data_IF_994719990613
#
_entry.id   IF_994719990613
#
_cell.length_a   1.000
_cell.length_b   1.000
_cell.length_c   1.000
_cell.angle_alpha   90.00
_cell.angle_beta   90.00
_cell.angle_gamma   90.00
#
_symmetry.space_group_name_H-M   'P 1'
#
loop_
_entity.id
_entity.type
_entity.pdbx_description
1 polymer ?
#
# COMPACT_ATOMS: atom_id res chain seq x y z
N UNK A 1 24.80 8.94 7.66
CA UNK A 1 24.06 9.71 7.56
C UNK A 1 22.62 9.68 7.92
N UNK A 2 21.99 8.89 7.43
CA UNK A 2 20.46 8.14 8.07
C UNK A 2 20.16 8.83 9.40
N UNK A 3 20.92 8.13 10.28
CA UNK A 3 20.35 8.61 11.59
C UNK A 3 20.27 10.12 12.25
N UNK A 4 20.96 11.00 11.18
CA UNK A 4 21.01 12.47 11.63
C UNK A 4 19.30 12.95 10.79
N UNK A 5 19.14 12.31 9.56
CA UNK A 5 18.03 12.51 8.75
C UNK A 5 16.86 12.23 9.86
N UNK A 6 16.91 10.88 10.24
CA UNK A 6 15.58 10.24 11.08
C UNK A 6 15.64 11.17 12.23
N UNK A 7 16.51 11.77 12.96
CA UNK A 7 16.57 12.66 14.11
C UNK A 7 15.92 13.87 14.01
N UNK A 8 16.41 14.57 12.44
CA UNK A 8 15.53 15.65 12.03
C UNK A 8 14.18 15.74 11.89
N UNK A 9 13.48 14.25 11.25
CA UNK A 9 12.62 13.90 11.30
C UNK A 9 11.73 14.05 12.36
N UNK A 10 12.25 13.19 12.71
CA UNK A 10 10.72 12.26 14.63
C UNK A 10 11.25 14.13 14.81
N UNK A 11 12.45 14.67 15.48
CA UNK A 11 12.20 16.02 15.86
C UNK A 11 10.77 16.73 15.40
N UNK A 12 11.09 16.83 13.75
CA UNK A 12 10.06 18.12 13.57
C UNK A 12 8.37 17.58 13.94
N UNK A 13 8.17 16.30 13.47
CA UNK A 13 6.72 15.72 14.18
C UNK A 13 6.44 16.14 15.19
N UNK A 14 7.17 15.53 16.73
CA UNK A 14 7.09 15.50 17.61
C UNK A 14 6.65 17.76 17.88
N UNK A 15 7.69 18.37 17.34
CA UNK A 15 7.63 19.66 17.25
C UNK A 15 5.94 20.19 16.60
N UNK A 16 5.84 19.29 15.27
CA UNK A 16 4.98 19.78 14.50
C UNK A 16 3.47 19.81 15.61
N UNK A 17 3.35 18.30 16.20
CA UNK A 17 2.06 18.15 17.01
C UNK A 17 1.97 19.21 18.34
N UNK A 18 2.91 19.39 19.11
CA UNK A 18 3.38 20.19 20.11
C UNK A 18 2.72 21.60 19.90
N UNK A 19 3.36 22.11 18.57
CA UNK A 19 2.84 23.80 18.48
C UNK A 19 3.06 24.22 16.75
N UNK A 20 2.53 23.27 16.15
CA UNK A 20 1.94 23.47 14.93
C UNK A 20 2.65 23.45 13.86
N UNK A 21 2.14 23.34 12.76
CA UNK A 21 3.59 23.39 11.44
C UNK A 21 4.19 24.79 11.54
N UNK A 22 3.06 25.44 11.42
CA UNK A 22 3.65 27.24 10.74
C UNK A 22 4.21 27.52 11.95
N UNK A 23 4.05 27.80 13.50
CA UNK A 23 4.77 27.87 14.42
C UNK A 23 6.20 27.51 15.01
N UNK A 24 6.35 26.23 13.95
CA UNK A 24 7.90 25.64 14.19
C UNK A 24 8.45 26.27 13.08
N UNK A 25 9.91 26.72 13.79
CA UNK A 25 11.08 26.97 12.68
C UNK A 25 12.02 26.39 12.48
N UNK A 26 12.70 26.21 11.57
CA UNK A 26 13.90 25.43 11.12
C UNK A 26 14.91 25.66 12.40
N UNK A 27 15.23 26.52 12.83
CA UNK A 27 15.72 26.38 14.30
C UNK A 27 15.61 26.00 15.10
N UNK A 28 14.41 25.97 15.71
CA UNK A 28 14.07 24.76 16.89
C UNK A 28 13.74 23.36 16.29
N UNK A 29 14.00 23.48 15.27
CA UNK A 29 13.90 22.11 14.30
C UNK A 29 15.07 21.56 14.49
N UNK A 30 16.21 22.08 13.81
CA UNK A 30 17.81 21.80 14.09
C UNK A 30 18.27 21.57 16.05
N UNK A 31 17.73 22.67 17.01
CA UNK A 31 18.11 22.56 18.44
C UNK A 31 17.51 21.19 18.84
N UNK A 32 16.38 20.55 18.92
CA UNK A 32 15.75 19.96 19.15
C UNK A 32 16.45 18.36 18.84
N UNK A 33 16.52 18.17 17.37
CA UNK A 33 17.08 17.02 17.17
C UNK A 33 18.69 17.18 16.94
N UNK A 34 19.26 18.33 17.99
CA UNK A 34 20.68 18.48 18.21
C UNK A 34 21.86 18.61 17.07
N UNK A 35 20.98 19.32 16.05
CA UNK A 35 22.19 19.38 14.99
C UNK A 35 22.00 20.82 15.15
N UNK A 36 23.25 21.46 13.34
CA UNK A 36 23.51 23.11 13.72
C UNK A 36 22.26 23.52 12.45
N UNK A 37 21.71 24.39 12.14
CA UNK A 37 21.21 24.88 10.98
C UNK A 37 21.35 24.98 9.79
N UNK A 38 22.96 25.03 9.75
CA UNK A 38 23.90 24.12 8.24
C UNK A 38 23.78 23.11 8.29
N UNK A 39 23.94 21.85 9.24
CA UNK A 39 23.81 20.64 9.15
C UNK A 39 22.07 20.31 8.43
N UNK A 40 20.91 20.91 9.13
CA UNK A 40 19.92 20.65 8.72
C UNK A 40 19.31 20.85 6.69
N UNK A 41 20.31 22.12 6.64
CA UNK A 41 20.16 22.36 5.35
C UNK A 41 21.25 21.58 4.17
N UNK A 42 21.89 20.34 5.01
CA UNK A 42 22.46 19.28 4.22
C UNK A 42 21.06 18.23 3.44
N UNK A 43 20.34 18.42 4.46
CA UNK A 43 19.15 17.35 4.40
C UNK A 43 18.16 17.75 3.54
N UNK A 44 17.61 18.73 3.70
CA UNK A 44 15.83 19.28 3.62
C UNK A 44 16.32 20.73 2.55
N UNK A 45 16.49 21.51 1.73
CA UNK A 45 16.21 22.14 1.32
C UNK A 45 15.02 23.01 1.63
N UNK A 46 14.24 23.05 2.15
CA UNK A 46 13.28 23.73 3.31
C UNK A 46 12.56 23.08 4.08
N UNK A 47 11.36 23.54 5.06
CA UNK A 47 10.75 22.94 5.93
C UNK A 47 9.09 22.34 5.14
N UNK A 48 9.24 22.68 4.11
CA UNK A 48 8.19 21.80 2.94
C UNK A 48 8.72 20.68 2.43
N UNK A 49 10.11 20.97 2.01
CA UNK A 49 10.92 19.63 1.41
C UNK A 49 10.82 18.27 2.99
N UNK A 50 11.46 18.92 3.89
CA UNK A 50 11.04 18.19 4.82
C UNK A 50 9.77 17.14 5.86
N UNK A 51 8.70 18.07 4.96
CA UNK A 51 7.17 17.48 4.99
C UNK A 51 7.12 16.17 3.95
N UNK A 52 7.35 16.42 2.81
CA UNK A 52 7.23 15.66 1.55
C UNK A 52 8.03 14.26 2.52
N UNK A 53 9.40 14.40 2.78
CA UNK A 53 10.50 13.18 3.40
C UNK A 53 9.99 12.62 4.71
N UNK A 54 8.76 13.52 5.61
CA UNK A 54 8.43 13.23 6.79
C UNK A 54 7.44 11.90 6.34
N UNK A 55 6.58 12.32 5.30
CA UNK A 55 5.19 11.41 4.65
C UNK A 55 6.22 9.80 3.75
N UNK A 56 6.74 10.33 3.35
CA UNK A 56 7.49 9.35 2.78
C UNK A 56 8.46 8.43 3.95
N UNK A 57 9.12 9.19 4.40
CA UNK A 57 9.51 8.16 5.66
C UNK A 57 8.79 6.58 6.26
N UNK A 58 7.32 7.71 7.22
CA UNK A 58 6.62 6.60 7.39
C UNK A 58 5.65 6.10 6.97
N UNK A 59 5.93 6.26 5.36
CA UNK A 59 4.82 5.69 4.38
C UNK A 59 5.27 3.97 4.19
N UNK A 60 7.07 4.24 3.69
CA UNK A 60 7.56 3.53 3.88
C UNK A 60 7.91 2.59 5.10
N UNK A 61 8.09 2.96 6.58
CA UNK A 61 7.63 2.34 7.42
C UNK A 61 6.18 1.13 7.73
N UNK A 62 5.40 1.74 7.21
CA UNK A 62 3.53 1.53 7.19
C UNK A 62 4.02 0.04 5.98
N UNK A 63 4.58 0.11 5.08
CA UNK A 63 4.46 -0.70 3.97
C UNK A 63 5.53 -2.09 4.43
N UNK A 64 6.38 -1.63 4.81
CA UNK A 64 7.52 -2.49 5.50
C UNK A 64 6.53 -3.83 6.82
N UNK A 65 5.40 -2.71 7.55
CA UNK A 65 4.92 -3.74 8.79
C UNK A 65 3.58 -4.30 7.72
N UNK A 66 3.09 -3.69 6.42
CA UNK A 66 2.03 -4.40 5.94
C UNK A 66 2.51 -5.85 5.61
N UNK A 67 3.93 -5.65 4.62
CA UNK A 67 4.68 -6.66 4.03
C UNK A 67 4.93 -7.73 4.98
N UNK A 68 5.40 -7.12 6.28
CA UNK A 68 5.42 -8.43 7.30
C UNK A 68 4.42 -9.29 7.83
N UNK A 69 3.33 -8.16 7.79
CA UNK A 69 2.14 -8.99 8.36
C UNK A 69 1.54 -10.07 7.23
N UNK A 70 1.72 -9.44 5.77
CA UNK A 70 1.63 -10.39 4.39
C UNK A 70 2.24 -11.80 4.73
N UNK A 71 3.09 -11.80 5.07
CA UNK A 71 4.28 -12.60 4.70
C UNK A 71 4.05 -13.80 6.56
N UNK A 72 3.30 -13.34 6.93
CA UNK A 72 2.83 -13.97 8.62
C UNK A 72 2.21 -15.40 7.87
N UNK A 73 2.15 -16.51 9.35
CA UNK A 73 1.81 -17.22 8.93
C UNK A 73 0.11 -17.27 9.60
N UNK A 74 -0.15 -16.39 9.86
CA UNK A 74 -1.44 -16.24 10.47
C UNK A 74 -2.69 -16.63 9.34
N UNK A 75 -3.96 -16.33 9.79
CA UNK A 75 -4.96 -16.35 9.11
C UNK A 75 -5.50 -14.99 8.22
N UNK A 76 -6.21 -14.98 7.17
CA UNK A 76 -6.34 -13.82 6.56
C UNK A 76 -7.35 -13.20 7.64
N UNK A 77 -7.82 -13.40 8.34
CA UNK A 77 -9.05 -12.47 9.16
C UNK A 77 -7.78 -12.17 10.30
N UNK A 78 -7.10 -12.38 10.85
CA UNK A 78 -6.09 -11.92 11.86
C UNK A 78 -5.10 -11.21 11.22
N UNK A 79 -4.37 -11.63 9.79
CA UNK A 79 -3.93 -10.26 8.71
C UNK A 79 -4.93 -8.88 9.21
N UNK A 80 -5.92 -9.30 8.70
CA UNK A 80 -6.79 -8.15 8.30
C UNK A 80 -6.92 -6.90 9.50
N UNK A 81 -6.93 -7.79 10.95
CA UNK A 81 -7.00 -7.14 12.17
C UNK A 81 -5.78 -6.43 12.26
N UNK A 82 -4.74 -7.01 12.60
CA UNK A 82 -3.29 -6.60 12.46
C UNK A 82 -3.32 -5.50 11.29
N UNK A 83 -3.55 -5.89 10.35
CA UNK A 83 -3.40 -4.46 9.44
C UNK A 83 -4.11 -3.29 9.63
N UNK A 84 -5.62 -3.28 10.01
CA UNK A 84 -6.29 -2.13 10.57
C UNK A 84 -6.11 -1.48 11.91
N UNK A 85 -5.44 -2.67 13.06
CA UNK A 85 -5.00 -2.04 14.04
C UNK A 85 -3.38 -1.05 13.58
N UNK A 86 -2.35 -1.44 12.70
CA UNK A 86 -1.70 -0.76 12.49
C UNK A 86 -2.06 0.64 11.93
N UNK A 87 -2.93 0.69 10.99
CA UNK A 87 -3.31 2.02 10.39
C UNK A 87 -3.80 2.66 11.68
N UNK A 88 -5.06 2.28 12.05
CA UNK A 88 -5.66 3.11 13.16
C UNK A 88 -3.94 3.74 14.50
N UNK A 89 -3.56 2.72 14.70
CA UNK A 89 -2.07 3.51 15.20
C UNK A 89 -1.39 4.39 14.70
N UNK A 90 -1.02 4.12 13.72
CA UNK A 90 -0.78 5.43 12.94
C UNK A 90 -1.10 6.65 12.84
N UNK A 91 -2.17 6.67 12.87
CA UNK A 91 -3.24 7.78 13.46
C UNK A 91 -3.10 8.40 14.76
N UNK A 92 -3.44 7.00 15.83
CA UNK A 92 -3.43 7.61 17.16
C UNK A 92 -2.31 8.19 17.98
N UNK A 93 -1.06 7.54 17.57
CA UNK A 93 0.25 7.98 18.15
C UNK A 93 0.53 9.66 17.65
N UNK A 94 -0.20 10.66 17.78
CA UNK A 94 0.06 11.80 17.23
C UNK A 94 0.32 12.23 15.93
N UNK A 95 0.98 11.00 15.14
CA UNK A 95 1.65 11.23 14.13
C UNK A 95 0.76 11.42 12.94
N UNK A 96 -0.82 11.30 12.75
CA UNK A 96 -2.09 11.32 12.31
C UNK A 96 -2.32 12.67 12.24
N UNK A 97 -2.58 13.39 13.18
CA UNK A 97 -2.39 14.63 13.19
C UNK A 97 -1.82 15.19 12.59
N UNK A 98 -0.50 15.13 13.21
CA UNK A 98 0.65 16.06 12.28
C UNK A 98 0.36 15.82 10.59
N UNK A 99 0.28 14.42 10.56
CA UNK A 99 0.00 14.49 8.55
C UNK A 99 -1.24 14.81 8.09
N UNK A 100 -2.49 15.45 8.96
CA UNK A 100 -4.09 16.15 8.57
C UNK A 100 -2.92 17.51 8.65
N UNK A 101 -2.38 18.00 9.96
CA UNK A 101 -2.14 19.34 9.37
C UNK A 101 -1.14 19.29 8.32
N UNK A 102 -0.05 18.96 7.97
CA UNK A 102 1.06 18.79 7.14
C UNK A 102 -0.52 18.81 5.55
N UNK A 103 -1.36 18.09 5.78
CA UNK A 103 -2.02 18.01 4.63
C UNK A 103 -2.92 19.38 4.06
N UNK A 104 -3.41 20.08 4.82
CA UNK A 104 -4.28 21.01 4.96
C UNK A 104 -3.10 22.39 4.27
N UNK A 105 -1.86 22.20 4.84
CA UNK A 105 -1.20 23.33 4.58
C UNK A 105 0.17 23.17 4.11
N UNK A 106 0.23 21.99 3.24
CA UNK A 106 1.00 21.82 1.98
C UNK A 106 0.25 21.91 1.02
N UNK A 107 -0.30 22.49 -0.24
CA UNK A 107 -1.25 22.52 -0.83
C UNK A 107 -0.72 21.21 -1.80
N UNK A 108 -0.92 19.90 -1.37
CA UNK A 108 -0.40 18.54 -1.16
C UNK A 108 0.73 18.95 -2.66
N UNK A 109 1.85 19.34 -2.89
CA UNK A 109 2.62 19.19 -3.59
C UNK A 109 2.25 17.70 -4.73
N UNK A 110 2.52 17.53 -6.01
CA UNK A 110 2.25 16.45 -7.11
C UNK A 110 3.05 15.12 -5.85
N UNK A 111 4.14 15.46 -5.30
CA UNK A 111 4.47 14.37 -4.87
C UNK A 111 3.68 13.60 -3.56
N UNK A 112 3.00 14.73 -2.77
CA UNK A 112 2.21 13.80 -1.49
C UNK A 112 0.86 13.61 -1.95
N UNK A 113 0.61 14.12 -3.41
CA UNK A 113 -0.58 13.66 -4.05
C UNK A 113 -0.06 12.29 -4.40
N UNK A 114 0.77 12.37 -5.35
CA UNK A 114 1.33 10.59 -5.89
C UNK A 114 1.08 9.63 -4.57
N UNK A 115 2.16 9.67 -3.45
CA UNK A 115 2.04 8.98 -2.28
C UNK A 115 1.04 8.41 -1.67
N UNK A 116 -0.03 9.61 -1.51
CA UNK A 116 -1.39 8.88 -0.82
C UNK A 116 -2.24 8.07 -1.62
N UNK A 117 -1.99 8.42 -2.75
CA UNK A 117 -2.77 7.73 -3.97
C UNK A 117 -1.90 6.48 -4.14
N UNK A 118 -0.69 6.15 -3.48
CA UNK A 118 0.32 5.18 -4.00
C UNK A 118 -0.29 4.21 -2.53
N UNK A 119 -0.31 4.90 -1.35
CA UNK A 119 -0.65 4.32 -0.26
C UNK A 119 -2.18 3.71 -0.04
N UNK A 120 -2.93 4.76 -0.77
CA UNK A 120 -4.16 4.17 -0.96
C UNK A 120 -4.50 2.54 -2.02
N UNK A 121 -3.80 2.90 -2.72
CA UNK A 121 -3.57 1.64 -4.14
C UNK A 121 -2.97 0.55 -3.50
N UNK A 122 -1.77 0.92 -2.44
CA UNK A 122 -1.32 -0.60 -1.59
C UNK A 122 -1.96 -0.98 -0.65
N UNK A 123 -2.71 -0.27 0.00
CA UNK A 123 -4.19 -0.52 1.14
C UNK A 123 -4.83 -1.62 0.45
N UNK A 124 -5.72 -0.93 -0.86
CA UNK A 124 -6.52 -1.55 -1.38
C UNK A 124 -6.19 -3.23 -2.03
N UNK A 125 -4.94 -3.28 -2.51
CA UNK A 125 -4.78 -4.78 -2.92
C UNK A 125 -4.16 -5.31 -1.90
N UNK A 126 -4.19 -4.56 -0.47
CA UNK A 126 -3.97 -5.41 1.06
C UNK A 126 -5.07 -6.07 1.39
N UNK A 127 -6.28 -5.43 1.39
CA UNK A 127 -7.92 -5.88 1.59
C UNK A 127 -8.15 -6.64 0.32
N UNK A 128 -8.22 -6.37 -0.76
CA UNK A 128 -8.59 -6.89 -1.81
C UNK A 128 -8.82 -8.27 -1.97
N UNK A 129 -7.08 -8.76 -1.92
CA UNK A 129 -6.40 -10.15 -1.50
C UNK A 129 -7.02 -10.94 -0.64
N UNK A 130 -6.96 -10.20 0.75
CA UNK A 130 -7.12 -10.60 2.26
C UNK A 130 -8.93 -11.25 1.93
N UNK A 131 -9.56 -10.07 1.22
CA UNK A 131 -10.97 -10.54 1.21
C UNK A 131 -11.50 -11.89 0.29
N UNK A 132 -10.59 -11.62 -0.93
CA UNK A 132 -10.34 -12.96 -1.55
C UNK A 132 -10.00 -14.34 -1.27
N UNK A 133 -8.83 -14.12 -0.12
CA UNK A 133 -8.33 -15.49 0.42
C UNK A 133 -9.68 -16.06 1.67
N UNK A 134 -10.49 -15.09 2.24
CA UNK A 134 -11.77 -15.51 3.19
C UNK A 134 -12.61 -15.92 2.11
N UNK A 135 -13.33 -15.27 1.14
CA UNK A 135 -13.91 -15.43 0.67
C UNK A 135 -14.63 -15.86 -0.77
N UNK A 136 -13.52 -16.45 -1.09
CA UNK A 136 -13.12 -16.99 -2.71
C UNK A 136 -13.55 -16.20 -3.48
N UNK A 137 -14.19 -16.66 -5.22
CA UNK A 137 -14.49 -15.76 -6.19
C UNK A 137 -15.45 -15.26 -5.99
N UNK A 138 -16.75 -15.67 -5.36
CA UNK A 138 -17.82 -14.93 -5.08
C UNK A 138 -17.64 -13.72 -4.51
N UNK A 139 -16.99 -13.52 -3.64
CA UNK A 139 -16.76 -11.62 -3.73
C UNK A 139 -16.35 -11.15 -4.24
N UNK A 140 -15.40 -11.73 -6.04
CA UNK A 140 -14.98 -10.51 -6.74
C UNK A 140 -15.56 -9.32 -7.87
N UNK A 141 -16.83 -9.95 -7.83
CA UNK A 141 -17.92 -8.78 -8.22
C UNK A 141 -18.00 -7.11 -7.12
N UNK A 142 -17.68 -7.90 -6.36
CA UNK A 142 -18.05 -6.72 -5.07
C UNK A 142 -16.38 -5.94 -4.39
N UNK A 143 -15.45 -6.24 -4.79
CA UNK A 143 -14.70 -5.81 -4.01
C UNK A 143 -14.12 -4.52 -3.96
N UNK A 144 -14.36 -3.80 -4.91
CA UNK A 144 -14.76 -2.10 -4.91
C UNK A 144 -15.36 -1.55 -4.15
N UNK A 145 -16.65 -2.32 -4.10
CA UNK A 145 -17.93 -1.81 -2.84
C UNK A 145 -17.43 -2.06 -1.56
N UNK A 146 -17.00 -3.40 -1.57
CA UNK A 146 -16.50 -3.74 0.15
C UNK A 146 -15.21 -2.84 0.32
N UNK A 147 -14.49 -2.98 -0.23
CA UNK A 147 -12.72 -1.56 -0.23
C UNK A 147 -13.35 -0.26 0.44
N UNK A 148 -14.62 0.24 -0.52
CA UNK A 148 -15.32 1.89 -0.38
C UNK A 148 -15.79 1.99 1.23
N UNK A 149 -16.60 0.58 1.16
CA UNK A 149 -17.39 0.22 2.85
C UNK A 149 -16.68 -0.13 4.17
N UNK A 150 -15.09 -0.75 3.77
CA UNK A 150 -14.25 -0.82 4.94
C UNK A 150 -13.79 0.56 5.49
N UNK A 151 -12.61 1.29 3.66
CA UNK A 151 -12.61 2.94 4.23
C UNK A 151 -13.14 3.77 4.71
N UNK A 152 -15.00 3.87 4.31
CA UNK A 152 -15.48 4.40 5.04
C UNK A 152 -15.95 4.44 6.34
N UNK A 153 -16.15 2.96 6.94
CA UNK A 153 -16.06 2.39 8.64
C UNK A 153 -14.91 3.36 9.10
N UNK A 154 -13.23 3.13 8.81
CA UNK A 154 -11.71 3.70 8.99
C UNK A 154 -11.85 4.58 9.46
N UNK A 155 -12.02 5.32 8.44
CA UNK A 155 -12.26 7.23 8.26
C UNK A 155 -13.43 7.58 9.46
N UNK A 156 -14.63 7.13 9.37
CA UNK A 156 -15.19 7.26 10.47
C UNK A 156 -14.86 7.42 12.10
N UNK A 157 -14.49 6.18 12.37
CA UNK A 157 -13.92 6.07 13.39
C UNK A 157 -12.85 7.29 13.69
N UNK A 158 -11.46 7.02 12.66
CA UNK A 158 -10.53 8.22 12.99
C UNK A 158 -10.67 9.62 13.12
N UNK A 159 -11.68 9.96 12.06
CA UNK A 159 -12.49 11.29 12.25
C UNK A 159 -12.66 11.67 13.48
N UNK A 160 -13.34 10.03 14.10
CA UNK A 160 -14.08 10.77 15.69
C UNK A 160 -13.21 10.89 17.00
N UNK A 161 -11.73 9.77 16.31
CA UNK A 161 -10.57 9.72 17.63
C UNK A 161 -9.92 10.85 17.15
N UNK A 162 -9.54 11.51 16.32
CA UNK A 162 -9.31 13.17 15.97
C UNK A 162 -9.85 14.22 16.44
N UNK A 163 -10.86 14.13 16.09
CA UNK A 163 -12.15 15.34 16.46
C UNK A 163 -12.58 15.54 17.77
N UNK A 164 -12.88 14.36 18.47
CA UNK A 164 -13.65 14.37 20.00
C UNK A 164 -12.47 14.04 20.94
N UNK A 165 -11.17 13.91 20.28
CA UNK A 165 -9.91 13.27 21.25
C UNK A 165 -10.24 11.68 22.37
N UNK A 166 -11.15 10.70 21.42
CA UNK A 166 -11.86 9.81 22.24
C UNK A 166 -10.68 8.78 22.59
N UNK A 167 -10.60 8.40 23.81
CA UNK A 167 -10.05 7.55 24.28
C UNK A 167 -10.51 6.04 23.63
N UNK A 168 -10.24 5.40 22.78
CA UNK A 168 -10.78 3.91 21.99
C UNK A 168 -8.93 3.12 22.61
N UNK A 169 -9.54 1.69 22.46
CA UNK A 169 -8.18 0.94 22.09
C UNK A 169 -7.88 0.29 21.05
N UNK A 170 -6.90 0.82 20.49
CA UNK A 170 -7.03 0.26 19.00
C UNK A 170 -7.45 -1.32 18.82
N UNK A 171 -6.76 -2.16 19.60
CA UNK A 171 -7.01 -3.38 19.50
C UNK A 171 -8.18 -4.34 19.36
N UNK A 172 -9.06 -3.26 20.25
CA UNK A 172 -10.60 -3.66 20.91
C UNK A 172 -11.64 -2.84 19.17
N UNK A 173 -11.28 -2.02 18.77
CA UNK A 173 -11.54 -1.19 17.87
C UNK A 173 -11.58 -1.79 16.04
N UNK A 174 -10.00 -2.60 15.98
CA UNK A 174 -9.48 -2.82 14.91
C UNK A 174 -10.63 -4.43 15.14
N UNK A 175 -10.59 -5.24 16.13
CA UNK A 175 -11.37 -6.73 15.76
C UNK A 175 -13.03 -6.48 15.71
N UNK A 176 -13.22 -4.82 16.84
CA UNK A 176 -14.90 -4.56 16.15
C UNK A 176 -15.04 -4.02 14.65
N UNK A 177 -14.36 -3.43 14.39
CA UNK A 177 -14.54 -2.94 12.90
C UNK A 177 -14.15 -3.88 11.24
N UNK A 178 -13.54 -4.96 11.88
CA UNK A 178 -13.30 -6.26 11.07
C UNK A 178 -14.74 -7.29 10.87
N UNK A 179 -14.52 -7.64 12.15
CA UNK A 179 -15.94 -8.29 12.79
C UNK A 179 -17.40 -7.46 11.79
N UNK A 180 -17.56 -6.35 12.60
CA UNK A 180 -18.98 -5.90 11.61
C UNK A 180 -18.52 -5.73 10.56
N UNK A 181 -17.29 -5.84 9.31
CA UNK A 181 -17.32 -5.63 7.88
C UNK A 181 -17.50 -6.97 7.57
N UNK A 182 -17.35 -7.87 8.34
CA UNK A 182 -17.38 -9.98 7.67
C UNK A 182 -19.05 -9.90 7.96
N UNK A 183 -19.41 -9.63 8.96
CA UNK A 183 -21.28 -9.34 9.05
C UNK A 183 -22.00 -8.32 7.52
N UNK A 184 -21.06 -7.68 7.12
CA UNK A 184 -21.57 -6.73 5.55
C UNK A 184 -21.28 -7.25 5.11
N UNK A 185 -20.72 -8.22 4.30
CA UNK A 185 -20.27 -9.04 3.66
C UNK A 185 -20.61 -10.28 2.94
N UNK A 186 -21.08 -11.07 4.50
CA UNK A 186 -21.94 -12.18 4.71
C UNK A 186 -23.75 -11.33 4.12
N UNK A 187 -23.96 -10.60 4.53
CA UNK A 187 -25.39 -10.53 4.17
C UNK A 187 -25.08 -9.85 2.27
N UNK A 188 -24.13 -9.33 2.02
CA UNK A 188 -23.80 -8.74 0.90
C UNK A 188 -23.93 -9.84 -0.19
N UNK A 189 -23.42 -11.49 0.17
CA UNK A 189 -23.22 -12.41 -0.35
C UNK A 189 -24.86 -13.24 -0.15
N UNK A 190 -25.38 -12.86 0.71
CA UNK A 190 -26.50 -14.23 0.94
C UNK A 190 -27.46 -12.58 -0.26
N UNK A 191 -27.55 -11.84 -0.29
CA UNK A 191 -28.64 -10.91 -0.86
C UNK A 191 -28.29 -10.89 -2.70
N UNK A 192 -26.97 -10.82 -2.90
CA UNK A 192 -26.20 -10.47 -4.08
C UNK A 192 -26.91 -9.35 -4.81
N UNK A 193 -27.15 -7.92 -4.47
CA UNK A 193 -27.51 -6.87 -4.82
C UNK A 193 -26.44 -7.11 -5.83
N UNK A 194 -26.71 -5.96 -7.21
CA UNK A 194 -25.80 -5.52 -8.27
C UNK A 194 -24.91 -4.49 -7.38
N UNK A 195 -23.09 -5.01 -7.73
CA UNK A 195 -22.57 -4.10 -7.70
C UNK A 195 -22.83 -2.73 -7.81
N UNK A 196 -22.44 -2.08 -7.15
CA UNK A 196 -22.38 -0.18 -7.31
C UNK A 196 -21.08 0.11 -8.32
N UNK A 197 -20.08 -0.11 -7.67
CA UNK A 197 -18.73 0.15 -8.26
C UNK A 197 -18.05 -1.16 -9.01
N UNK A 198 -17.57 -0.71 -10.14
CA UNK A 198 -16.72 -1.66 -10.92
C UNK A 198 -15.19 -1.24 -10.27
N UNK A 199 -14.64 -1.90 -10.05
CA UNK A 199 -12.89 -2.10 -9.81
C UNK A 199 -12.03 -0.80 -10.96
N UNK A 200 -12.83 -1.13 -12.10
CA UNK A 200 -12.15 0.46 -13.10
C UNK A 200 -12.29 1.95 -13.12
N UNK A 201 -13.79 1.81 -12.45
CA UNK A 201 -14.40 2.91 -11.79
C UNK A 201 -13.29 3.84 -11.27
N UNK A 202 -12.86 3.27 -10.04
CA UNK A 202 -11.64 3.94 -8.70
C UNK A 202 -10.46 4.11 -9.53
N UNK A 203 -10.10 4.20 -10.47
CA UNK A 203 -8.78 4.78 -11.05
C UNK A 203 -7.28 4.19 -10.23
N UNK A 204 -7.66 3.19 -9.31
CA UNK A 204 -6.80 2.72 -8.84
C UNK A 204 -6.06 1.85 -9.82
N UNK A 205 -4.75 2.30 -10.11
CA UNK A 205 -4.36 2.18 -11.84
C UNK A 205 -4.48 0.44 -12.06
N UNK A 206 -4.02 -0.11 -12.88
CA UNK A 206 -4.08 -1.49 -13.54
C UNK A 206 -2.39 -1.60 -12.71
N UNK A 207 -1.80 -0.40 -12.45
CA UNK A 207 -0.52 -1.26 -11.64
C UNK A 207 -0.90 -1.88 -10.13
N UNK A 208 -2.20 -0.88 -9.58
CA UNK A 208 -2.44 -1.76 -8.04
C UNK A 208 -3.16 -3.32 -8.15
N UNK A 209 -3.34 -3.97 -9.14
CA UNK A 209 -3.64 -5.16 -9.20
C UNK A 209 -2.89 -6.18 -10.02
N UNK A 210 -1.79 -5.60 -10.89
CA UNK A 210 -0.71 -6.43 -11.76
C UNK A 210 0.27 -7.14 -11.06
N UNK A 211 0.71 -7.57 -10.01
CA UNK A 211 1.93 -8.13 -9.55
C UNK A 211 1.85 -9.65 -9.55
N UNK A 212 0.55 -10.17 -8.50
CA UNK A 212 -0.31 -10.63 -8.26
C UNK A 212 -0.75 -11.57 -9.23
N UNK A 213 -2.24 -10.86 -10.05
CA UNK A 213 -2.83 -11.47 -10.78
C UNK A 213 -2.29 -11.20 -12.09
N UNK A 214 -1.35 -10.86 -12.98
CA UNK A 214 -0.77 -10.99 -14.04
C UNK A 214 -0.22 -12.82 -14.52
N UNK A 215 0.93 -12.64 -12.83
CA UNK A 215 1.21 -13.90 -12.56
C UNK A 215 0.39 -15.46 -12.66
N UNK A 216 -0.75 -14.97 -11.79
CA UNK A 216 -2.03 -15.63 -11.68
C UNK A 216 -2.74 -16.15 -12.90
N UNK A 217 -2.56 -15.24 -14.00
CA UNK A 217 -3.47 -14.87 -14.95
C UNK A 217 -2.91 -15.82 -16.06
N UNK A 218 -1.40 -15.67 -16.39
CA UNK A 218 -0.60 -16.30 -17.03
C UNK A 218 -0.16 -17.74 -16.58
N UNK A 219 -0.34 -17.74 -15.25
CA UNK A 219 0.06 -19.65 -14.72
C UNK A 219 -1.49 -20.25 -15.07
N UNK A 220 -2.63 -19.33 -15.49
CA UNK A 220 -4.37 -19.93 -16.17
C UNK A 220 -3.90 -19.97 -17.41
N UNK A 221 -3.42 -19.28 -18.08
CA UNK A 221 -2.92 -19.43 -19.41
C UNK A 221 -2.05 -20.27 -20.03
N UNK A 222 -1.67 -20.68 -19.57
CA UNK A 222 -0.33 -21.72 -19.54
C UNK A 222 -1.35 -23.15 -19.27
N UNK A 223 -2.01 -23.04 -18.09
CA UNK A 223 -2.94 -24.31 -18.18
C UNK A 223 -3.86 -24.55 -19.33
N UNK A 224 -3.99 -24.04 -19.70
CA UNK A 224 -4.94 -23.73 -20.77
C UNK A 224 -4.21 -24.12 -22.90
N UNK A 225 -3.35 -24.35 -22.40
CA UNK A 225 -2.32 -24.46 -23.57
C UNK A 225 -2.42 -26.18 -23.87
N UNK A 226 -2.82 -25.89 -25.61
CA UNK A 226 -2.63 -27.17 -26.15
C UNK A 226 -1.13 -27.34 -26.49
N UNK A 227 -0.20 -27.91 -25.26
CA UNK A 227 1.32 -27.96 -25.47
C UNK A 227 1.85 -29.58 -25.14
N UNK A 228 2.83 -29.82 -25.09
CA UNK A 228 3.42 -30.83 -24.28
C UNK A 228 3.93 -30.76 -22.83
N UNK A 229 3.54 -31.24 -22.15
CA UNK A 229 3.65 -31.11 -20.45
C UNK A 229 4.69 -30.97 -20.00
N UNK A 230 6.43 -31.14 -20.69
CA UNK A 230 7.56 -30.73 -20.83
C UNK A 230 7.56 -29.15 -20.65
N UNK A 231 6.91 -28.99 -22.37
CA UNK A 231 7.03 -27.02 -22.17
C UNK A 231 5.91 -26.98 -21.46
N UNK A 232 4.89 -27.35 -20.85
CA UNK A 232 3.81 -26.50 -19.77
C UNK A 232 4.58 -26.05 -18.66
N UNK A 233 5.84 -27.40 -17.74
CA UNK A 233 6.18 -27.34 -16.79
C UNK A 233 7.35 -25.96 -17.18
N UNK A 234 8.39 -26.22 -18.30
CA UNK A 234 9.29 -25.32 -18.44
C UNK A 234 8.62 -23.85 -18.60
N UNK A 235 7.51 -23.42 -18.69
CA UNK A 235 6.60 -22.00 -18.77
C UNK A 235 6.34 -21.80 -17.06
N UNK A 236 6.16 -22.38 -16.60
CA UNK A 236 5.64 -22.63 -15.17
C UNK A 236 6.68 -21.93 -14.40
N UNK A 237 8.08 -22.95 -14.65
CA UNK A 237 9.55 -22.39 -14.07
C UNK A 237 9.60 -21.20 -14.16
N UNK A 238 9.83 -20.15 -15.84
CA UNK A 238 10.21 -19.30 -16.49
C UNK A 238 9.16 -18.17 -15.64
N UNK A 239 7.72 -18.44 -15.40
CA UNK A 239 7.19 -17.86 -14.27
C UNK A 239 7.12 -17.56 -13.14
N UNK A 240 8.07 -18.52 -12.06
CA UNK A 240 8.18 -18.72 -10.96
C UNK A 240 9.59 -17.81 -10.96
N UNK A 241 10.80 -18.47 -11.60
CA UNK A 241 12.18 -17.57 -11.71
C UNK A 241 11.18 -15.93 -12.13
N UNK A 242 10.51 -15.27 -12.97
CA UNK A 242 10.46 -13.70 -12.54
C UNK A 242 9.72 -13.24 -12.22
N UNK A 243 9.16 -14.05 -10.96
CA UNK A 243 8.37 -13.79 -9.76
C UNK A 243 9.66 -13.48 -8.82
N UNK A 244 10.72 -14.31 -8.40
CA UNK A 244 11.58 -14.65 -7.54
C UNK A 244 12.38 -13.32 -8.07
N UNK A 245 13.15 -13.16 -9.12
CA UNK A 245 13.59 -11.96 -9.77
C UNK A 245 13.27 -10.54 -8.95
N UNK A 246 11.96 -10.36 -9.58
CA UNK A 246 11.28 -9.06 -9.38
C UNK A 246 11.45 -9.00 -7.63
N UNK A 247 10.93 -9.64 -7.32
CA UNK A 247 10.91 -10.10 -5.21
C UNK A 247 12.44 -9.26 -5.33
N UNK A 248 13.30 -8.94 -5.92
CA UNK A 248 14.99 -9.10 -5.15
C UNK A 248 15.17 -7.75 -5.20
N UNK A 249 15.91 -7.45 -4.11
CA UNK A 249 16.00 -5.69 -3.77
C UNK A 249 17.04 -5.24 -4.53
N UNK A 250 17.46 -5.83 -5.79
CA UNK A 250 18.06 -5.36 -6.65
C UNK A 250 17.69 -6.31 -8.04
N UNK A 251 17.00 -6.35 -8.77
CA UNK A 251 16.70 -7.29 -9.86
C UNK A 251 17.68 -7.34 -11.01
N UNK A 252 17.83 -8.37 -11.40
CA UNK A 252 18.81 -8.62 -13.45
C UNK A 252 17.85 -8.34 -14.12
N UNK A 253 17.73 -7.00 -14.75
CA UNK A 253 17.12 -6.39 -15.51
C UNK A 253 17.40 -7.45 -17.14
N UNK A 254 18.64 -7.81 -16.95
CA UNK A 254 18.85 -8.63 -18.25
C UNK A 254 18.41 -10.02 -18.29
N UNK A 255 18.15 -10.69 -16.93
CA UNK A 255 17.42 -11.99 -17.03
C UNK A 255 15.85 -11.91 -16.93
N UNK A 256 15.66 -10.76 -16.39
CA UNK A 256 13.74 -10.22 -16.53
C UNK A 256 13.33 -10.21 -17.93
N UNK A 257 14.29 -9.40 -19.04
CA UNK A 257 14.37 -9.34 -20.31
C UNK A 257 14.18 -11.08 -21.08
N UNK A 258 15.46 -11.75 -20.36
CA UNK A 258 15.23 -12.69 -21.37
C UNK A 258 14.29 -13.57 -21.08
N UNK A 259 13.69 -13.73 -19.51
CA UNK A 259 12.69 -14.72 -19.32
C UNK A 259 11.59 -14.19 -19.85
N UNK A 260 11.18 -12.78 -20.26
CA UNK A 260 9.84 -12.38 -20.91
C UNK A 260 9.81 -12.58 -22.37
N UNK A 261 10.97 -12.33 -22.94
CA UNK A 261 10.89 -12.86 -24.63
C UNK A 261 11.00 -14.29 -24.43
N UNK A 262 11.37 -15.22 -23.56
CA UNK A 262 10.93 -16.61 -23.91
C UNK A 262 9.31 -16.72 -23.81
N UNK A 263 8.70 -15.89 -22.72
CA UNK A 263 6.93 -16.35 -23.12
C UNK A 263 6.45 -15.79 -24.00
N UNK A 264 6.91 -14.33 -24.75
CA UNK A 264 6.63 -13.59 -26.05
C UNK A 264 6.47 -14.40 -26.83
N UNK A 265 7.36 -15.58 -26.65
CA UNK A 265 7.39 -16.62 -28.56
C UNK A 265 5.82 -17.33 -28.39
N UNK A 266 5.18 -17.23 -27.44
CA UNK A 266 3.83 -17.97 -27.69
C UNK A 266 2.69 -17.09 -27.27
N UNK A 267 2.18 -16.58 -28.85
CA UNK A 267 1.24 -15.92 -28.92
C UNK A 267 -0.24 -15.73 -28.08
N UNK A 268 -0.27 -16.75 -27.89
CA UNK A 268 -1.60 -16.58 -26.87
C UNK A 268 -1.83 -15.77 -25.53
N UNK A 269 -0.15 -15.85 -24.77
CA UNK A 269 0.34 -15.08 -24.19
C UNK A 269 0.57 -13.74 -23.62
N UNK A 270 0.16 -13.11 -25.71
CA UNK A 270 1.17 -11.78 -25.94
C UNK A 270 0.02 -10.35 -24.85
N UNK A 271 -1.19 -10.72 -24.79
CA UNK A 271 -2.22 -9.89 -24.07
C UNK A 271 -1.69 -9.94 -22.56
N UNK A 272 -0.92 -10.60 -22.04
CA UNK A 272 -0.60 -11.11 -20.52
C UNK A 272 0.99 -10.66 -20.50
N UNK A 273 1.47 -10.55 -21.52
CA UNK A 273 2.93 -10.02 -21.23
C UNK A 273 3.05 -8.80 -21.61
N UNK A 274 2.21 -7.87 -22.21
CA UNK A 274 1.89 -6.82 -22.73
C UNK A 274 1.42 -6.22 -21.40
N UNK A 275 0.80 -6.21 -20.37
CA UNK A 275 0.43 -6.19 -19.02
C UNK A 275 1.58 -5.78 -18.52
N UNK A 276 2.52 -6.94 -18.16
CA UNK A 276 3.45 -7.62 -17.82
C UNK A 276 4.68 -6.23 -17.86
N UNK A 277 4.56 -6.07 -19.36
CA UNK A 277 5.56 -5.18 -19.77
C UNK A 277 5.27 -3.31 -19.08
N UNK A 278 4.00 -3.52 -19.17
CA UNK A 278 3.39 -1.74 -19.03
C UNK A 278 3.72 -1.98 -17.57
N UNK A 279 3.98 -2.77 -16.26
CA UNK A 279 4.45 -3.17 -14.56
C UNK A 279 5.03 -2.58 -14.83
N UNK A 280 6.25 -3.37 -15.85
CA UNK A 280 7.57 -3.42 -15.38
C UNK A 280 8.19 -1.76 -15.62
N UNK A 281 7.82 -1.16 -17.13
CA UNK A 281 7.94 0.05 -17.57
C UNK A 281 7.70 1.06 -16.11
N UNK A 282 7.40 0.86 -15.16
CA UNK A 282 7.08 1.93 -14.04
C UNK A 282 7.96 1.19 -12.91
N UNK A 283 8.71 0.22 -12.81
CA UNK A 283 9.49 0.23 -11.95
C UNK A 283 11.51 0.10 -12.09
N UNK A 284 11.22 0.56 -13.80
CA UNK A 284 12.71 0.24 -14.14
C UNK A 284 13.53 1.43 -14.15
N UNK A 285 12.39 2.60 -13.89
CA UNK A 285 12.94 4.32 -13.98
C UNK A 285 13.90 4.67 -12.96
#
# INVERSE_FOLDING_TARGET
>A
MEEKKRRIIESSVALFAEKGYHKTSIQAIAERSGVSKGAFYLYFSSKQALTSEIVQYYAEQMLDEVTRINQSNQDPESKLIEQTALFLQAVSDHKGHVFMTLRDHTNGGEGFKHLIKDLHNHSFQAITSRLFEMYGDQIRPYLADCFVLYDGILQGYLKTIILYEADIDVGDLSHYIVHRFQSMIDALLKELPAPILSPDQLELTEQSVSCVNVFDELSEAISTLEIDEEKQVELYEIVELLKCELSKDKPNQVMIRSLIQSLESIGSLQDKIEKLNRYLGGTIK
#
